data_IF_623036488227
#
_entry.id   IF_623036488227
#
_cell.length_a   1.000
_cell.length_b   1.000
_cell.length_c   1.000
_cell.angle_alpha   90.00
_cell.angle_beta   90.00
_cell.angle_gamma   90.00
#
_symmetry.space_group_name_H-M   'P 1'
#
loop_
_entity.id
_entity.type
_entity.pdbx_description
1 polymer ?
#
# COMPACT_ATOMS: atom_id res chain seq x y z
N UNK A 1 -41.38 -21.80 -25.73
CA UNK A 1 -40.97 -20.81 -24.98
C UNK A 1 -40.88 -20.27 -23.88
N UNK A 2 -39.96 -19.45 -23.90
CA UNK A 2 -39.69 -19.12 -22.37
C UNK A 2 -41.23 -19.00 -21.76
N UNK A 3 -41.25 -19.39 -20.36
CA UNK A 3 -42.59 -18.62 -19.74
C UNK A 3 -42.49 -17.15 -19.59
N UNK A 4 -43.66 -16.17 -19.73
CA UNK A 4 -43.28 -15.07 -19.46
C UNK A 4 -43.68 -14.79 -17.40
N UNK A 5 -42.59 -14.75 -17.23
CA UNK A 5 -42.92 -13.90 -15.91
C UNK A 5 -44.04 -13.44 -15.33
N UNK A 6 -44.58 -13.42 -14.58
CA UNK A 6 -45.83 -13.17 -13.95
C UNK A 6 -45.52 -12.32 -13.15
N UNK A 7 -45.94 -10.51 -13.19
CA UNK A 7 -45.47 -9.65 -12.13
C UNK A 7 -46.57 -9.73 -11.30
N UNK A 8 -46.77 -9.88 -9.76
CA UNK A 8 -47.58 -9.84 -8.99
C UNK A 8 -47.32 -8.82 -7.82
N UNK A 9 -48.39 -7.75 -7.83
CA UNK A 9 -48.18 -6.43 -6.34
C UNK A 9 -48.49 -7.25 -5.12
N UNK A 10 -47.62 -7.32 -4.20
CA UNK A 10 -47.32 -7.68 -2.62
C UNK A 10 -47.45 -6.64 -1.99
N UNK A 11 -47.54 -6.88 -0.59
CA UNK A 11 -46.94 -5.73 0.48
C UNK A 11 -45.36 -5.95 0.86
N UNK A 12 -44.97 -5.39 0.93
CA UNK A 12 -43.23 -5.41 1.19
C UNK A 12 -42.87 -5.97 2.56
N UNK A 13 -44.17 -6.02 3.60
CA UNK A 13 -44.04 -6.23 4.72
C UNK A 13 -44.31 -7.73 5.10
N UNK A 14 -44.85 -8.12 3.71
CA UNK A 14 -45.00 -9.98 3.64
C UNK A 14 -43.62 -10.29 3.04
N UNK A 15 -42.45 -10.19 3.12
CA UNK A 15 -41.54 -10.24 2.05
C UNK A 15 -40.23 -10.32 3.02
N UNK A 16 -39.43 -11.11 3.25
CA UNK A 16 -38.41 -11.55 4.01
C UNK A 16 -37.01 -11.22 3.38
N UNK A 17 -36.20 -10.33 3.70
CA UNK A 17 -35.09 -9.97 2.91
C UNK A 17 -33.78 -11.83 3.27
N UNK A 18 -33.27 -11.81 2.19
CA UNK A 18 -31.93 -13.05 2.12
C UNK A 18 -31.35 -12.16 3.32
N UNK A 19 -30.86 -12.86 4.14
CA UNK A 19 -29.93 -12.20 5.14
C UNK A 19 -28.14 -12.59 4.83
N UNK A 20 -28.07 -14.02 3.94
CA UNK A 20 -26.85 -14.52 3.34
C UNK A 20 -26.42 -12.71 2.62
N UNK A 21 -27.33 -12.20 2.03
CA UNK A 21 -26.70 -11.74 0.87
C UNK A 21 -26.54 -10.07 1.69
N UNK A 22 -27.37 -9.36 2.73
CA UNK A 22 -27.44 -8.57 3.79
C UNK A 22 -25.76 -8.57 4.46
N UNK A 23 -25.48 -9.69 4.69
CA UNK A 23 -23.83 -9.84 5.07
C UNK A 23 -23.21 -9.55 4.60
N UNK A 24 -23.50 -9.42 3.36
CA UNK A 24 -22.19 -9.38 2.59
C UNK A 24 -21.95 -8.55 1.36
N UNK A 25 -23.15 -7.37 1.11
CA UNK A 25 -22.71 -5.83 0.96
C UNK A 25 -23.42 -5.05 1.90
N UNK A 26 -22.39 -3.76 1.56
CA UNK A 26 -22.88 -2.82 2.57
C UNK A 26 -23.42 -2.03 2.01
N UNK A 27 -24.27 -0.81 2.83
CA UNK A 27 -24.95 0.17 1.91
C UNK A 27 -24.57 0.42 1.00
N UNK A 28 -24.30 0.96 -0.64
CA UNK A 28 -23.61 1.50 -1.79
C UNK A 28 -23.69 2.84 -1.47
N UNK A 29 -22.54 3.40 -2.10
CA UNK A 29 -22.37 4.70 -2.18
C UNK A 29 -23.11 5.27 -2.64
N UNK A 30 -23.60 5.15 -3.77
CA UNK A 30 -25.29 5.44 -4.32
C UNK A 30 -26.54 5.09 -4.31
N UNK A 31 -26.97 4.60 -2.64
CA UNK A 31 -27.72 4.62 -1.82
C UNK A 31 -28.92 5.52 -1.89
N UNK A 32 -28.74 7.38 -1.54
CA UNK A 32 -29.24 7.95 -1.93
C UNK A 32 -30.17 8.47 -3.39
N UNK A 33 -29.19 8.21 -3.84
CA UNK A 33 -29.64 8.43 -5.36
C UNK A 33 -30.34 7.38 -5.35
N UNK A 34 -30.56 6.18 -5.32
CA UNK A 34 -31.30 4.84 -5.33
C UNK A 34 -32.77 5.11 -5.28
N UNK A 35 -32.33 5.48 -3.53
CA UNK A 35 -33.53 6.05 -2.89
C UNK A 35 -34.54 6.85 -3.39
N UNK A 36 -33.93 8.34 -3.73
CA UNK A 36 -34.94 9.33 -4.93
C UNK A 36 -35.38 8.65 -5.69
N UNK A 37 -34.96 8.17 -6.46
CA UNK A 37 -35.21 7.56 -8.04
C UNK A 37 -36.78 6.44 -7.67
N UNK A 38 -36.66 5.64 -5.87
CA UNK A 38 -38.09 5.16 -5.64
C UNK A 38 -38.99 6.09 -5.42
N UNK A 39 -38.21 6.92 -4.67
CA UNK A 39 -39.55 8.17 -4.29
C UNK A 39 -40.02 8.64 -5.06
N UNK A 40 -39.29 9.00 -6.07
CA UNK A 40 -40.04 9.72 -7.57
C UNK A 40 -40.69 8.67 -8.45
N UNK A 41 -40.08 7.86 -8.82
CA UNK A 41 -40.81 6.93 -9.97
C UNK A 41 -41.38 5.31 -9.63
N UNK A 42 -41.08 4.97 -8.19
CA UNK A 42 -41.81 3.58 -7.91
C UNK A 42 -40.11 2.49 -7.87
N UNK A 43 -40.67 1.53 -7.45
CA UNK A 43 -39.93 0.20 -8.45
C UNK A 43 -39.93 0.10 -9.13
N UNK A 44 -39.22 0.04 -10.55
CA UNK A 44 -39.72 -0.33 -12.14
C UNK A 44 -39.49 -0.92 -12.36
N UNK A 45 -38.12 -2.01 -11.52
CA UNK A 45 -37.89 -3.26 -11.86
C UNK A 45 -38.32 -4.06 -10.77
N UNK A 46 -39.44 -5.42 -10.97
CA UNK A 46 -39.65 -6.19 -10.11
C UNK A 46 -38.79 -6.75 -8.91
N UNK A 47 -39.13 -7.31 -7.86
CA UNK A 47 -38.03 -7.78 -7.31
C UNK A 47 -38.43 -9.07 -7.53
N UNK A 48 -37.33 -9.82 -7.46
CA UNK A 48 -37.27 -11.56 -7.58
C UNK A 48 -37.18 -12.49 -6.25
N UNK A 49 -38.72 -13.34 -5.99
CA UNK A 49 -39.06 -13.57 -4.66
C UNK A 49 -39.16 -15.63 -5.01
N UNK A 50 -38.56 -15.90 -3.97
CA UNK A 50 -38.87 -17.36 -3.69
C UNK A 50 -40.14 -17.74 -3.35
N UNK A 51 -41.38 -18.34 -4.51
CA UNK A 51 -42.91 -18.33 -4.22
C UNK A 51 -42.87 -19.38 -2.43
N UNK A 52 -42.08 -20.34 -2.30
CA UNK A 52 -42.22 -21.14 -1.33
C UNK A 52 -42.30 -20.57 0.14
N UNK A 53 -41.07 -19.65 0.05
CA UNK A 53 -40.35 -19.23 1.56
C UNK A 53 -40.66 -17.34 1.24
N UNK A 54 -41.20 -16.72 0.67
CA UNK A 54 -41.24 -15.46 0.30
C UNK A 54 -39.73 -14.91 1.21
N UNK A 55 -39.01 -15.38 0.23
CA UNK A 55 -37.67 -15.01 1.07
C UNK A 55 -37.05 -14.53 -0.36
N UNK A 56 -36.70 -12.99 -0.65
CA UNK A 56 -36.20 -12.29 -2.22
C UNK A 56 -34.57 -13.35 -2.08
N UNK A 57 -34.97 -13.05 -3.73
CA UNK A 57 -33.84 -13.84 -4.23
C UNK A 57 -33.15 -12.70 -4.90
N UNK A 58 -33.47 -11.51 -5.57
CA UNK A 58 -32.92 -10.06 -6.13
C UNK A 58 -33.71 -9.11 -5.37
N UNK A 59 -33.15 -7.89 -5.33
CA UNK A 59 -33.78 -6.92 -5.29
C UNK A 59 -33.91 -6.30 -3.47
N UNK A 60 -33.12 -6.98 -2.35
CA UNK A 60 -32.94 -6.49 -1.14
C UNK A 60 -33.03 -5.26 -1.02
N UNK A 61 -32.02 -4.96 -1.25
CA UNK A 61 -31.77 -2.90 -1.41
C UNK A 61 -33.62 -2.43 -1.77
N UNK A 62 -33.64 -2.47 -2.73
CA UNK A 62 -35.35 -2.30 -2.99
C UNK A 62 -36.14 -2.21 -2.06
N UNK A 63 -36.14 -3.66 -1.68
CA UNK A 63 -37.40 -3.81 -0.27
C UNK A 63 -36.74 -3.12 0.39
N UNK A 64 -35.73 -3.23 1.04
CA UNK A 64 -35.64 -1.91 2.11
C UNK A 64 -35.95 -0.63 2.28
N UNK A 65 -35.26 0.13 0.90
CA UNK A 65 -35.74 1.60 0.18
C UNK A 65 -37.66 1.06 0.12
N UNK A 66 -38.19 0.46 0.19
CA UNK A 66 -39.76 0.30 -0.03
C UNK A 66 -40.22 0.33 1.30
N UNK A 67 -39.37 -0.38 2.61
CA UNK A 67 -39.75 -0.21 3.85
C UNK A 67 -39.74 1.04 4.61
N UNK A 68 -38.28 1.67 4.28
CA UNK A 68 -37.83 2.94 4.80
C UNK A 68 -39.24 4.14 4.17
N UNK A 69 -39.55 3.83 2.92
CA UNK A 69 -40.49 4.98 2.37
C UNK A 69 -41.64 4.62 2.64
N UNK A 70 -42.26 3.50 3.08
CA UNK A 70 -43.67 3.02 3.83
C UNK A 70 -44.66 2.57 2.48
N UNK A 71 -43.95 1.97 1.08
CA UNK A 71 -44.77 1.82 0.00
C UNK A 71 -45.70 0.86 0.39
N UNK A 72 -46.51 0.91 0.39
CA UNK A 72 -47.81 0.20 0.45
C UNK A 72 -47.98 -1.35 -0.57
N UNK A 73 -47.40 -1.37 -1.62
CA UNK A 73 -47.41 -2.12 -2.46
C UNK A 73 -46.03 -2.40 -3.50
N UNK A 74 -45.40 -3.45 -3.53
CA UNK A 74 -44.61 -3.69 -4.42
C UNK A 74 -44.51 -4.94 -5.44
N UNK A 75 -44.00 -4.89 -6.67
CA UNK A 75 -43.76 -5.46 -7.40
C UNK A 75 -42.92 -6.88 -7.69
N UNK A 76 -43.31 -7.67 -7.83
CA UNK A 76 -42.78 -8.89 -7.58
C UNK A 76 -42.85 -9.95 -8.73
N UNK A 77 -41.89 -10.85 -9.28
CA UNK A 77 -41.92 -12.04 -9.83
C UNK A 77 -41.57 -13.02 -8.99
N UNK A 78 -42.71 -13.80 -9.34
CA UNK A 78 -42.74 -15.71 -7.84
C UNK A 78 -41.67 -16.28 -8.81
N UNK A 79 -40.92 -17.25 -8.19
CA UNK A 79 -40.41 -18.51 -8.99
C UNK A 79 -40.12 -19.38 -7.73
N UNK A 80 -40.17 -20.19 -7.94
CA UNK A 80 -39.92 -21.84 -7.35
C UNK A 80 -38.45 -21.92 -7.87
N UNK A 81 -37.80 -22.02 -6.48
CA UNK A 81 -36.50 -22.07 -6.64
C UNK A 81 -35.95 -22.72 -5.54
N UNK A 82 -34.92 -23.83 -5.30
CA UNK A 82 -34.76 -24.39 -4.07
C UNK A 82 -33.75 -23.83 -3.53
N UNK A 83 -33.12 -23.80 -2.02
CA UNK A 83 -32.68 -22.56 -1.25
C UNK A 83 -30.88 -22.51 -1.44
N UNK A 84 -30.42 -23.90 -2.06
CA UNK A 84 -29.15 -23.77 -3.02
C UNK A 84 -29.35 -22.80 -3.87
N UNK A 85 -29.80 -22.75 -4.84
CA UNK A 85 -30.09 -22.37 -6.20
C UNK A 85 -30.66 -20.62 -5.89
N UNK A 86 -30.84 -20.54 -4.52
CA UNK A 86 -31.54 -19.22 -4.58
C UNK A 86 -30.10 -18.07 -4.20
N UNK A 87 -29.05 -18.56 -3.32
CA UNK A 87 -27.75 -17.52 -3.33
C UNK A 87 -27.08 -17.21 -4.59
N UNK A 88 -26.99 -18.74 -5.62
CA UNK A 88 -26.77 -18.94 -6.85
C UNK A 88 -27.20 -17.53 -8.00
N UNK A 89 -28.67 -17.53 -7.76
CA UNK A 89 -29.46 -16.65 -8.72
C UNK A 89 -29.16 -15.34 -8.28
N UNK A 90 -28.88 -14.99 -6.65
CA UNK A 90 -28.42 -13.89 -6.18
C UNK A 90 -27.77 -13.12 -6.34
N UNK A 91 -26.46 -13.92 -6.96
CA UNK A 91 -24.86 -13.63 -7.29
C UNK A 91 -25.33 -12.95 -8.85
N UNK A 92 -25.76 -14.23 -9.47
CA UNK A 92 -25.42 -14.10 -10.98
C UNK A 92 -26.80 -12.04 -11.30
N UNK A 93 -27.80 -11.86 -10.67
CA UNK A 93 -28.57 -10.95 -11.02
C UNK A 93 -27.55 -10.05 -10.75
N UNK A 94 -26.79 -9.95 -10.01
CA UNK A 94 -25.96 -8.95 -9.77
C UNK A 94 -25.14 -8.03 -11.27
N UNK A 95 -24.91 -9.39 -12.07
CA UNK A 95 -23.71 -9.13 -13.00
C UNK A 95 -23.54 -7.69 -13.84
N UNK A 96 -24.85 -7.51 -14.08
CA UNK A 96 -24.91 -6.64 -14.69
C UNK A 96 -23.82 -4.76 -13.89
N UNK A 97 -23.83 -5.07 -12.58
CA UNK A 97 -23.75 -3.62 -11.83
C UNK A 97 -21.98 -3.61 -12.03
N UNK A 98 -21.16 -2.16 -12.43
CA UNK A 98 -19.78 -2.28 -12.13
C UNK A 98 -19.61 -2.08 -10.75
N UNK A 99 -18.99 -3.43 -9.87
CA UNK A 99 -18.62 -3.84 -8.72
C UNK A 99 -17.34 -3.17 -8.47
N UNK A 100 -17.58 -3.23 -7.37
CA UNK A 100 -15.98 -3.04 -6.06
C UNK A 100 -15.15 -3.89 -6.41
N UNK A 101 -13.72 -3.50 -6.25
CA UNK A 101 -12.84 -4.80 -6.10
C UNK A 101 -13.35 -5.50 -4.26
N UNK A 102 -13.59 -4.84 -3.81
CA UNK A 102 -14.15 -5.45 -2.42
C UNK A 102 -15.29 -6.31 -2.40
N UNK A 103 -16.26 -5.78 -3.64
CA UNK A 103 -17.40 -6.45 -3.96
C UNK A 103 -16.91 -7.99 -4.68
N UNK A 104 -16.10 -7.81 -4.92
CA UNK A 104 -15.09 -8.92 -6.49
C UNK A 104 -14.71 -9.82 -4.97
N UNK A 105 -13.92 -9.45 -4.33
CA UNK A 105 -12.92 -10.22 -3.04
C UNK A 105 -14.33 -11.13 -2.31
N UNK A 106 -15.30 -10.32 -2.33
CA UNK A 106 -16.74 -11.20 -1.13
C UNK A 106 -17.14 -12.47 -1.99
N UNK A 107 -17.21 -11.94 -3.39
CA UNK A 107 -17.98 -13.20 -4.23
C UNK A 107 -16.99 -14.26 -4.30
N UNK A 108 -15.77 -14.03 -4.59
CA UNK A 108 -14.55 -14.94 -4.83
C UNK A 108 -14.27 -15.75 -3.78
N UNK A 109 -14.47 -15.15 -2.43
CA UNK A 109 -14.35 -16.16 -0.82
C UNK A 109 -15.49 -16.30 -0.51
N UNK A 110 -16.76 -16.22 -1.03
CA UNK A 110 -18.06 -16.97 -0.80
C UNK A 110 -17.87 -18.14 -1.83
N UNK A 111 -17.92 -17.63 -3.17
CA UNK A 111 -17.27 -19.29 -3.54
C UNK A 111 -16.31 -19.92 -3.24
N UNK A 112 -15.60 -19.98 -2.83
CA UNK A 112 -14.65 -20.73 -2.39
C UNK A 112 -14.74 -21.69 -0.86
N UNK A 113 -15.61 -20.77 -0.12
CA UNK A 113 -16.41 -21.59 0.98
C UNK A 113 -17.19 -21.91 1.05
N UNK A 114 -18.48 -21.77 0.03
CA UNK A 114 -19.18 -22.67 -0.53
C UNK A 114 -18.96 -23.86 -0.84
N UNK A 115 -18.28 -23.89 -2.43
CA UNK A 115 -18.12 -24.75 -3.48
C UNK A 115 -16.71 -26.05 -2.99
N UNK A 116 -15.91 -25.70 -2.00
CA UNK A 116 -14.61 -26.22 -1.50
C UNK A 116 -13.77 -27.32 -2.81
N UNK A 117 -13.95 -27.24 -4.20
CA UNK A 117 -13.70 -28.28 -4.84
C UNK A 117 -11.95 -27.38 -4.93
N UNK A 118 -11.37 -28.45 -4.58
CA UNK A 118 -9.62 -28.50 -4.78
C UNK A 118 -9.00 -28.24 -5.99
N UNK A 119 -8.25 -27.36 -6.90
CA UNK A 119 -7.73 -27.45 -7.80
C UNK A 119 -6.79 -28.93 -8.13
N UNK A 120 -7.47 -29.63 -9.65
CA UNK A 120 -6.64 -31.14 -10.19
C UNK A 120 -8.08 -32.03 -9.32
N UNK A 121 -8.85 -31.89 -8.44
CA UNK A 121 -10.03 -32.39 -8.32
C UNK A 121 -10.43 -33.50 -9.49
N UNK A 122 -10.63 -34.47 -9.26
CA UNK A 122 -11.40 -35.61 -10.46
C UNK A 122 -12.78 -35.45 -10.57
N UNK A 123 -13.45 -34.00 -11.07
CA UNK A 123 -14.57 -33.58 -11.22
C UNK A 123 -15.61 -34.69 -12.18
N UNK A 124 -14.85 -35.22 -12.93
CA UNK A 124 -15.28 -36.18 -13.83
C UNK A 124 -15.85 -37.62 -13.25
N UNK A 125 -15.75 -37.70 -12.21
CA UNK A 125 -16.30 -38.76 -11.42
C UNK A 125 -17.60 -38.68 -10.78
N UNK A 126 -17.81 -37.91 -10.30
CA UNK A 126 -19.39 -37.31 -9.77
C UNK A 126 -20.02 -36.41 -10.14
N UNK A 127 -21.50 -36.14 -11.06
CA UNK A 127 -22.22 -35.63 -11.62
C UNK A 127 -22.27 -34.43 -10.92
N UNK A 128 -22.19 -34.51 -9.64
CA UNK A 128 -23.00 -33.22 -8.35
C UNK A 128 -21.28 -32.51 -8.28
N UNK A 129 -20.46 -33.00 -8.16
CA UNK A 129 -19.05 -32.03 -9.00
C UNK A 129 -18.81 -31.22 -10.02
N UNK A 130 -19.14 -32.43 -11.09
CA UNK A 130 -19.19 -31.66 -12.30
C UNK A 130 -20.13 -30.22 -12.56
N UNK A 131 -21.29 -30.39 -11.57
CA UNK A 131 -22.23 -29.60 -12.49
C UNK A 131 -22.01 -28.25 -10.88
N UNK A 132 -21.43 -28.47 -9.87
CA UNK A 132 -21.15 -27.31 -9.10
C UNK A 132 -19.72 -26.57 -9.55
N UNK A 133 -18.56 -27.48 -9.97
CA UNK A 133 -17.74 -27.09 -10.99
C UNK A 133 -17.88 -25.97 -11.97
N UNK A 134 -18.97 -26.61 -12.73
CA UNK A 134 -19.48 -25.76 -14.10
C UNK A 134 -19.99 -24.84 -13.99
N UNK A 135 -21.18 -24.65 -13.24
CA UNK A 135 -21.44 -23.28 -12.20
C UNK A 135 -20.74 -22.47 -11.23
N UNK A 136 -19.29 -23.20 -10.99
CA UNK A 136 -18.29 -21.83 -10.26
C UNK A 136 -17.97 -21.36 -11.50
N UNK A 137 -17.29 -22.17 -12.51
CA UNK A 137 -16.32 -21.53 -13.67
C UNK A 137 -17.08 -20.88 -14.69
N UNK A 138 -18.81 -21.11 -14.51
CA UNK A 138 -19.57 -20.32 -15.24
C UNK A 138 -19.41 -18.81 -14.93
N UNK A 139 -19.80 -18.85 -13.36
CA UNK A 139 -19.98 -17.36 -12.77
C UNK A 139 -18.51 -16.66 -12.72
N UNK A 140 -17.38 -17.34 -12.69
CA UNK A 140 -15.93 -16.79 -12.39
C UNK A 140 -15.57 -16.01 -14.08
N UNK A 141 -16.33 -16.41 -14.83
CA UNK A 141 -16.35 -15.26 -16.21
C UNK A 141 -16.28 -14.10 -16.06
N UNK A 142 -17.01 -13.87 -15.50
CA UNK A 142 -17.47 -12.35 -15.18
C UNK A 142 -16.14 -11.06 -14.80
N UNK A 143 -14.80 -11.94 -14.38
CA UNK A 143 -13.89 -11.41 -14.01
C UNK A 143 -12.72 -12.00 -14.49
N UNK A 144 -12.03 -11.49 -15.39
CA UNK A 144 -10.52 -11.98 -15.65
C UNK A 144 -9.74 -13.16 -14.55
N UNK A 145 -8.88 -13.91 -15.42
CA UNK A 145 -8.36 -14.84 -14.41
C UNK A 145 -7.67 -13.98 -13.61
N UNK A 146 -6.55 -12.94 -14.36
CA UNK A 146 -5.69 -12.59 -13.60
C UNK A 146 -6.18 -11.35 -12.70
N UNK A 147 -6.91 -10.73 -12.72
CA UNK A 147 -7.51 -9.69 -11.96
C UNK A 147 -7.94 -10.17 -10.99
N UNK A 148 -8.68 -11.54 -11.06
CA UNK A 148 -9.14 -12.78 -9.79
C UNK A 148 -7.99 -12.89 -9.05
N UNK A 149 -6.52 -13.40 -9.97
CA UNK A 149 -5.45 -13.77 -9.04
C UNK A 149 -5.11 -12.31 -8.23
N UNK A 150 -4.63 -11.44 -8.57
CA UNK A 150 -4.35 -10.17 -8.05
C UNK A 150 -5.59 -10.01 -6.80
N UNK A 151 -6.49 -9.95 -6.93
CA UNK A 151 -7.46 -9.15 -6.30
C UNK A 151 -6.93 -9.93 -5.24
N UNK A 152 -7.05 -11.46 -5.13
CA UNK A 152 -6.42 -12.43 -3.96
C UNK A 152 -5.16 -12.14 -3.26
N UNK A 153 -4.22 -11.76 -4.37
CA UNK A 153 -3.09 -11.51 -3.46
C UNK A 153 -2.93 -10.19 -3.11
N UNK A 154 -3.25 -8.91 -3.45
CA UNK A 154 -4.00 -7.63 -2.69
C UNK A 154 -3.93 -7.68 -1.32
N UNK A 155 -5.06 -9.01 -1.06
CA UNK A 155 -5.82 -9.42 0.61
C UNK A 155 -5.41 -9.94 1.01
N UNK A 156 -4.03 -11.33 0.37
CA UNK A 156 -3.60 -11.90 1.10
C UNK A 156 -2.37 -11.06 1.65
N UNK A 157 -1.79 -9.98 1.42
CA UNK A 157 -0.66 -9.31 1.68
C UNK A 157 -0.99 -8.02 2.63
N UNK A 158 -2.29 -7.88 2.33
CA UNK A 158 -3.04 -6.90 3.44
C UNK A 158 -3.31 -7.27 5.11
N UNK A 159 -3.75 -8.88 4.67
CA UNK A 159 -3.98 -9.73 5.50
C UNK A 159 -2.83 -9.81 6.73
N UNK A 160 -1.82 -9.95 5.93
CA UNK A 160 -0.54 -10.16 6.37
C UNK A 160 0.14 -8.73 7.40
N UNK A 161 -0.12 -7.85 6.46
CA UNK A 161 0.18 -6.72 7.08
C UNK A 161 -0.56 -5.91 7.95
N UNK A 162 -1.69 -5.84 8.03
CA UNK A 162 -2.60 -4.97 8.92
C UNK A 162 -3.60 -5.64 9.45
N UNK A 163 -3.57 -6.91 8.85
CA UNK A 163 -4.81 -8.42 9.83
C UNK A 163 -6.00 -8.46 9.61
N UNK A 164 -6.72 -8.94 9.51
CA UNK A 164 -8.25 -9.16 8.51
C UNK A 164 -9.60 -8.37 9.25
N UNK A 165 -9.28 -8.26 10.47
CA UNK A 165 -10.66 -7.09 11.34
C UNK A 165 -10.34 -5.69 11.30
N UNK A 166 -8.74 -5.80 10.70
CA UNK A 166 -8.30 -3.67 10.92
C UNK A 166 -9.17 -3.34 9.64
N UNK A 167 -9.43 -1.81 10.57
CA UNK A 167 -10.41 -1.08 9.34
C UNK A 167 -9.53 -0.75 7.93
N UNK A 168 -7.87 -0.86 8.06
CA UNK A 168 -7.17 -0.83 6.81
C UNK A 168 -7.39 -1.63 5.72
N UNK A 169 -7.49 -2.59 6.52
CA UNK A 169 -7.99 -3.68 5.88
C UNK A 169 -9.45 -4.10 5.01
N UNK A 170 -10.30 -3.39 5.74
CA UNK A 170 -11.92 -3.66 5.07
C UNK A 170 -11.55 -2.03 4.19
N UNK A 171 -10.86 -0.75 4.18
CA UNK A 171 -10.79 0.22 3.12
C UNK A 171 -9.59 0.06 2.10
N UNK A 172 -9.27 -1.32 1.86
CA UNK A 172 -7.96 -1.56 1.02
C UNK A 172 -8.18 -0.58 -0.32
N UNK A 173 -9.44 -1.20 -0.89
CA UNK A 173 -9.69 -0.91 -2.42
C UNK A 173 -10.54 0.42 -2.57
N UNK A 174 -10.55 1.12 -1.23
CA UNK A 174 -10.84 2.18 -1.80
C UNK A 174 -10.34 3.00 -2.63
N UNK A 175 -8.45 3.11 -2.46
CA UNK A 175 -7.41 3.51 -3.38
C UNK A 175 -7.85 3.56 -4.46
N UNK A 176 -8.61 2.12 -5.08
CA UNK A 176 -8.55 1.13 -6.56
C UNK A 176 -9.81 1.66 -6.85
N UNK A 177 -10.93 1.73 -6.38
CA UNK A 177 -12.69 1.63 -6.61
C UNK A 177 -12.80 3.37 -6.69
N UNK A 178 -12.18 4.31 -5.59
CA UNK A 178 -11.77 5.84 -6.47
C UNK A 178 -11.10 6.50 -7.52
N UNK A 179 -10.37 5.44 -7.75
CA UNK A 179 -9.50 5.39 -9.58
C UNK A 179 -8.22 6.15 -8.77
N UNK A 180 -7.79 6.43 -7.90
CA UNK A 180 -6.51 6.96 -6.85
C UNK A 180 -5.37 6.05 -8.07
N UNK A 181 -5.49 4.83 -8.26
CA UNK A 181 -4.41 3.66 -8.12
C UNK A 181 -4.97 2.67 -9.03
N UNK A 182 -4.04 1.86 -9.92
CA UNK A 182 -4.10 1.09 -10.46
C UNK A 182 -4.25 -0.41 -9.82
N UNK A 183 -4.69 -1.55 -10.27
CA UNK A 183 -4.84 -3.00 -9.09
C UNK A 183 -3.14 -3.26 -9.49
N UNK A 184 -2.47 -2.77 -10.17
CA UNK A 184 -1.02 -3.22 -10.23
C UNK A 184 -0.21 -2.15 -9.75
N UNK A 185 -0.44 -1.29 -9.16
CA UNK A 185 -0.05 -0.31 -8.49
C UNK A 185 0.00 -0.64 -6.86
N UNK A 186 -1.28 -1.14 -6.57
CA UNK A 186 -1.74 -1.36 -5.06
C UNK A 186 -1.24 -2.45 -4.73
N UNK A 187 -0.66 -3.74 -5.86
CA UNK A 187 -0.41 -4.93 -5.50
C UNK A 187 1.22 -4.64 -5.07
N UNK A 188 1.66 -3.29 -5.65
CA UNK A 188 3.19 -3.45 -5.76
C UNK A 188 3.62 -2.33 -4.33
N UNK A 189 2.50 -1.67 -3.94
CA UNK A 189 2.48 -0.68 -3.19
C UNK A 189 2.75 -1.58 -1.26
N UNK A 190 2.07 -3.41 -1.58
CA UNK A 190 1.86 -3.95 -0.55
C UNK A 190 2.37 -4.56 -0.82
N UNK A 191 3.11 -5.18 -1.67
CA UNK A 191 4.50 -6.37 -2.01
C UNK A 191 5.52 -5.56 -1.23
N UNK A 192 5.79 -4.24 -1.34
CA UNK A 192 6.71 -3.53 -0.94
C UNK A 192 6.85 -3.65 1.14
N UNK A 193 5.49 -2.99 1.05
CA UNK A 193 5.29 -2.87 2.47
C UNK A 193 5.50 -4.33 3.48
N UNK A 194 5.27 -5.47 2.97
CA UNK A 194 5.33 -6.74 3.33
C UNK A 194 7.12 -7.10 3.22
N UNK A 195 7.57 -6.76 2.00
CA UNK A 195 9.20 -7.11 2.28
C UNK A 195 9.74 -6.09 3.09
N UNK A 196 9.05 -4.77 3.49
CA UNK A 196 9.66 -4.06 4.34
C UNK A 196 9.70 -4.47 5.67
N UNK A 197 8.56 -4.98 6.08
CA UNK A 197 7.87 -5.87 7.51
C UNK A 197 8.99 -7.12 7.20
N UNK A 198 9.03 -7.47 6.30
CA UNK A 198 10.00 -9.01 6.48
C UNK A 198 11.16 -8.65 6.96
N UNK A 199 11.86 -8.01 5.78
CA UNK A 199 13.68 -7.54 6.19
C UNK A 199 13.47 -6.56 7.54
N UNK A 200 12.83 -6.20 7.92
CA UNK A 200 13.07 -5.36 9.40
C UNK A 200 12.90 -6.28 10.60
N UNK A 201 12.15 -7.41 10.35
CA UNK A 201 12.73 -8.72 11.63
C UNK A 201 13.93 -9.46 11.21
N UNK A 202 14.48 -9.93 10.22
CA UNK A 202 15.68 -10.48 9.45
C UNK A 202 16.86 -9.84 9.42
N UNK A 203 16.91 -8.61 8.89
CA UNK A 203 17.82 -7.87 8.94
C UNK A 203 18.29 -7.08 10.72
N UNK A 204 19.27 -7.12 11.06
CA UNK A 204 19.60 -6.24 12.56
C UNK A 204 19.70 -4.88 11.66
N UNK A 205 19.47 -3.63 12.42
CA UNK A 205 19.45 -2.32 12.39
C UNK A 205 21.19 -2.02 11.75
N UNK A 206 21.95 -3.11 12.58
CA UNK A 206 23.39 -2.80 11.86
C UNK A 206 24.50 -4.13 11.49
N UNK A 207 24.61 -4.36 10.42
CA UNK A 207 25.14 -5.51 9.95
C UNK A 207 26.15 -5.20 9.23
N UNK A 208 27.32 -5.84 9.45
CA UNK A 208 28.69 -6.29 7.91
C UNK A 208 28.70 -7.24 7.32
N UNK A 209 28.44 -7.15 5.83
CA UNK A 209 29.12 -8.14 4.87
C UNK A 209 30.75 -8.42 4.67
N UNK A 210 31.43 -8.54 5.21
CA UNK A 210 32.49 -9.22 4.65
C UNK A 210 32.52 -10.10 3.43
N UNK A 211 33.00 -9.67 2.29
CA UNK A 211 33.15 -10.63 1.40
C UNK A 211 34.66 -10.60 0.90
N UNK A 212 35.57 -11.52 0.27
CA UNK A 212 36.76 -11.73 0.24
C UNK A 212 37.58 -10.66 -0.43
N UNK A 213 36.78 -9.94 -1.43
CA UNK A 213 37.50 -8.45 -2.29
C UNK A 213 36.57 -7.24 -1.54
N UNK A 214 35.31 -7.52 -0.49
CA UNK A 214 34.06 -6.08 -0.61
C UNK A 214 33.78 -6.16 0.95
N UNK A 215 33.47 -5.16 1.37
CA UNK A 215 33.07 -4.85 2.54
C UNK A 215 31.63 -4.00 2.58
N UNK A 216 30.61 -4.80 2.56
CA UNK A 216 29.25 -3.82 2.70
C UNK A 216 28.76 -3.55 3.88
N UNK A 217 28.31 -2.05 4.36
CA UNK A 217 27.85 -1.93 5.20
C UNK A 217 26.04 -1.48 5.30
N UNK A 218 25.13 -1.45 6.28
CA UNK A 218 23.89 -0.96 6.42
C UNK A 218 23.72 0.34 6.13
N UNK A 219 24.55 1.30 6.55
CA UNK A 219 24.47 2.99 6.36
C UNK A 219 25.17 3.30 4.93
N UNK A 220 24.37 4.01 4.56
CA UNK A 220 23.90 5.16 4.12
C UNK A 220 24.26 6.33 4.65
N UNK A 221 25.45 6.92 4.67
CA UNK A 221 25.99 7.93 4.86
C UNK A 221 25.21 8.83 6.90
N UNK A 222 24.78 8.01 7.39
CA UNK A 222 24.14 8.43 8.17
C UNK A 222 25.08 8.97 9.86
N UNK A 223 26.00 8.71 9.76
CA UNK A 223 26.99 9.53 10.55
C UNK A 223 26.74 11.33 10.33
N UNK A 224 26.53 11.68 8.85
CA UNK A 224 26.52 13.05 8.74
C UNK A 224 25.13 13.64 8.85
N UNK A 225 24.15 12.84 9.50
CA UNK A 225 22.77 13.19 10.31
C UNK A 225 22.85 13.58 11.68
N UNK A 226 24.14 13.52 12.25
CA UNK A 226 24.74 13.88 13.05
C UNK A 226 25.31 15.26 12.95
N UNK A 227 26.35 15.47 11.82
CA UNK A 227 27.15 16.58 11.48
C UNK A 227 26.12 17.36 10.83
N UNK A 228 25.33 16.90 10.70
CA UNK A 228 23.80 18.42 9.89
C UNK A 228 23.70 18.49 10.83
N UNK A 229 22.69 17.79 11.84
CA UNK A 229 22.17 18.68 13.32
C UNK A 229 23.54 19.26 13.74
N UNK A 230 24.38 18.70 14.27
CA UNK A 230 25.11 19.86 14.80
C UNK A 230 25.82 21.19 13.75
N UNK A 231 25.95 21.17 12.35
CA UNK A 231 25.45 22.54 11.98
C UNK A 231 24.10 23.51 11.72
N UNK A 232 22.81 22.60 11.74
CA UNK A 232 22.11 22.77 12.14
C UNK A 232 21.86 23.41 13.68
N UNK A 233 21.92 23.61 14.55
CA UNK A 233 21.84 23.68 16.07
C UNK A 233 23.30 25.08 16.40
N UNK A 234 23.74 25.04 15.12
CA UNK A 234 25.21 26.09 15.48
C UNK A 234 24.21 27.44 14.56
N UNK A 235 24.86 28.54 15.04
CA UNK A 235 24.99 30.22 14.56
C UNK A 235 26.02 30.20 14.11
N UNK A 236 27.30 29.98 14.19
CA UNK A 236 28.71 29.98 13.25
C UNK A 236 29.12 28.62 13.28
N UNK A 237 29.38 28.14 12.04
CA UNK A 237 30.00 27.10 11.53
C UNK A 237 31.33 27.65 10.38
N UNK A 238 32.66 26.53 10.84
CA UNK A 238 33.65 27.42 9.74
C UNK A 238 34.03 25.33 9.26
N UNK A 239 34.39 25.06 8.21
CA UNK A 239 34.94 24.35 7.33
C UNK A 239 36.29 24.80 6.33
N UNK A 240 37.04 24.31 6.86
CA UNK A 240 38.16 24.27 6.20
C UNK A 240 38.88 22.72 5.35
N UNK A 241 38.76 22.84 4.72
CA UNK A 241 38.61 21.60 3.94
C UNK A 241 39.08 21.70 1.95
N UNK A 242 39.22 21.13 1.56
CA UNK A 242 39.62 21.42 -0.33
C UNK A 242 38.62 20.77 -0.81
N UNK A 243 38.13 19.75 0.02
CA UNK A 243 36.24 18.53 -0.37
C UNK A 243 35.61 19.07 0.99
N UNK A 244 34.61 20.06 0.47
CA UNK A 244 33.97 20.55 1.47
C UNK A 244 32.71 19.48 1.89
N UNK A 245 32.40 18.41 0.95
CA UNK A 245 31.05 18.41 1.06
C UNK A 245 30.89 17.68 0.50
N UNK A 246 28.78 17.05 -0.33
CA UNK A 246 28.33 18.45 -0.91
C UNK A 246 27.05 19.35 -0.32
N UNK A 247 27.22 20.76 0.51
CA UNK A 247 26.35 20.91 1.35
C UNK A 247 25.33 21.80 0.70
N UNK A 248 25.56 23.08 -0.37
CA UNK A 248 24.76 23.93 -0.70
C UNK A 248 23.69 23.41 -1.52
N UNK A 249 23.94 22.22 -1.32
CA UNK A 249 22.70 21.05 -2.17
C UNK A 249 21.41 21.70 -1.11
N UNK A 250 21.95 21.56 0.59
CA UNK A 250 21.57 21.35 1.87
C UNK A 250 21.03 22.67 2.50
N UNK A 251 22.12 23.61 2.57
CA UNK A 251 22.25 25.34 2.98
C UNK A 251 22.39 25.67 2.10
N UNK A 252 21.39 26.23 1.32
CA UNK A 252 21.28 27.58 -0.12
C UNK A 252 20.44 28.37 0.28
N UNK A 253 20.58 29.60 0.39
CA UNK A 253 20.12 30.78 0.26
C UNK A 253 20.83 31.18 1.63
N UNK A 254 19.93 31.97 2.61
CA UNK A 254 20.18 32.34 4.09
C UNK A 254 20.86 31.65 5.08
N UNK A 255 20.65 30.43 4.48
CA UNK A 255 20.94 29.04 5.06
C UNK A 255 22.88 28.94 5.04
N UNK A 256 22.91 29.44 4.05
CA UNK A 256 24.63 29.68 3.75
C UNK A 256 25.29 30.69 4.56
N UNK A 257 24.62 32.03 5.14
CA UNK A 257 25.22 33.02 5.61
C UNK A 257 26.05 32.36 7.05
N UNK A 258 25.76 31.44 7.58
CA UNK A 258 25.96 31.09 9.03
C UNK A 258 27.85 29.84 8.76
N UNK A 259 27.88 29.59 7.58
CA UNK A 259 28.77 28.55 6.89
C UNK A 259 30.30 29.27 6.51
N UNK A 260 31.27 29.52 7.44
CA UNK A 260 32.38 30.47 6.69
C UNK A 260 33.21 29.39 6.05
N UNK A 261 33.76 29.29 4.92
CA UNK A 261 34.50 28.12 4.58
C UNK A 261 35.50 28.86 4.19
N UNK A 262 36.78 27.98 4.65
CA UNK A 262 37.92 28.44 4.05
C UNK A 262 38.58 27.04 3.05
N UNK A 263 39.28 27.15 1.65
CA UNK A 263 39.29 25.66 1.09
C UNK A 263 40.71 25.03 1.42
N UNK A 264 41.19 25.66 2.34
CA UNK A 264 42.36 25.13 2.83
C UNK A 264 42.62 24.83 4.38
N UNK A 265 43.57 23.79 5.47
CA UNK A 265 43.86 23.89 6.74
C UNK A 265 43.93 26.02 6.80
N UNK A 266 43.28 26.51 7.81
CA UNK A 266 44.14 27.77 8.25
C UNK A 266 44.26 27.30 9.87
N UNK A 267 45.16 28.43 10.16
CA UNK A 267 45.58 28.39 11.45
C UNK A 267 44.26 28.66 12.94
N UNK A 268 44.81 28.48 14.28
CA UNK A 268 43.23 27.74 14.97
C UNK A 268 42.93 29.29 15.21
N UNK A 269 43.47 30.33 15.50
CA UNK A 269 43.26 31.24 16.32
C UNK A 269 41.68 32.36 14.76
N UNK A 270 42.15 31.75 13.72
CA UNK A 270 41.36 31.83 12.42
C UNK A 270 40.07 30.76 11.99
N UNK A 271 40.01 29.83 12.72
CA UNK A 271 39.20 28.96 12.52
C UNK A 271 38.53 28.93 14.18
N UNK A 272 38.43 29.77 15.17
CA UNK A 272 37.91 30.01 16.72
C UNK A 272 37.41 31.24 16.48
N UNK A 273 37.70 32.21 16.02
CA UNK A 273 37.95 33.58 15.84
C UNK A 273 36.00 33.85 16.25
N UNK A 274 35.37 33.11 15.78
CA UNK A 274 34.10 33.93 16.45
C UNK A 274 33.09 32.62 17.05
N UNK A 275 33.60 31.66 17.81
CA UNK A 275 33.56 30.79 18.40
C UNK A 275 32.12 30.07 18.13
N UNK A 276 32.91 29.75 17.19
CA UNK A 276 31.29 28.59 16.04
C UNK A 276 31.89 27.33 16.90
N UNK A 277 29.97 27.16 16.71
CA UNK A 277 29.81 25.86 17.41
C UNK A 277 29.85 24.10 17.31
N UNK A 278 30.75 24.58 15.15
CA UNK A 278 30.82 23.46 15.05
C UNK A 278 32.59 23.97 13.80
N UNK A 279 33.45 23.11 13.66
CA UNK A 279 34.92 23.08 13.20
C UNK A 279 34.31 21.71 12.47
N UNK A 280 34.98 22.19 11.29
CA UNK A 280 34.74 20.60 10.44
C UNK A 280 36.39 20.58 9.08
N UNK A 281 37.02 19.74 9.37
CA UNK A 281 38.21 19.32 8.73
C UNK A 281 38.96 18.46 8.24
N UNK A 282 39.43 17.82 6.84
CA UNK A 282 39.74 16.61 5.91
C UNK A 282 40.74 16.38 7.25
N UNK A 283 40.38 15.08 7.88
CA UNK A 283 41.25 14.53 8.59
C UNK A 283 43.09 14.49 8.89
N UNK A 284 43.03 14.32 7.07
CA UNK A 284 45.05 14.76 7.03
C UNK A 284 45.16 15.76 6.93
N UNK A 285 44.60 16.79 7.30
CA UNK A 285 44.67 18.56 7.20
C UNK A 285 44.67 19.11 8.53
N UNK A 286 43.94 18.08 9.46
CA UNK A 286 43.19 18.29 10.56
C UNK A 286 44.50 18.31 11.77
N UNK A 287 43.80 19.37 13.34
CA UNK A 287 44.22 19.44 14.18
C UNK A 287 43.86 17.99 15.09
N UNK A 288 45.13 17.96 15.70
CA UNK A 288 45.12 16.66 17.06
C UNK A 288 44.20 17.06 18.42
N UNK A 289 44.45 18.30 18.50
CA UNK A 289 43.03 18.83 19.51
C UNK A 289 42.82 20.97 19.56
N UNK A 290 41.78 21.26 19.26
CA UNK A 290 41.40 22.19 19.02
C UNK A 290 41.08 23.27 20.77
N UNK A 291 41.83 24.23 21.49
CA UNK A 291 41.21 24.36 22.68
C UNK A 291 39.44 24.97 23.11
N UNK A 292 38.75 24.37 23.91
CA UNK A 292 37.44 24.24 23.91
C UNK A 292 36.92 23.78 23.31
N UNK A 293 37.78 22.82 22.55
CA UNK A 293 36.97 21.77 21.68
C UNK A 293 36.69 20.08 21.87
N UNK A 294 35.73 19.48 21.71
CA UNK A 294 35.69 18.00 21.48
C UNK A 294 35.67 17.48 20.32
N UNK A 295 37.08 17.41 19.50
CA UNK A 295 37.08 16.35 18.32
C UNK A 295 36.31 14.71 18.44
N UNK A 296 35.60 14.83 17.18
CA UNK A 296 35.05 13.56 16.71
C UNK A 296 35.33 13.53 15.60
N UNK A 297 35.75 11.83 15.03
CA UNK A 297 35.78 11.72 13.40
C UNK A 297 34.70 10.99 13.00
N UNK A 298 34.50 11.49 11.85
CA UNK A 298 32.99 10.82 10.90
C UNK A 298 33.66 10.09 9.39
N UNK A 299 32.70 9.63 9.08
CA UNK A 299 32.90 8.27 7.97
C UNK A 299 32.10 9.59 6.98
N UNK A 300 32.69 10.28 5.51
CA UNK A 300 32.13 10.65 4.62
C UNK A 300 32.44 9.97 3.58
N UNK A 301 31.04 8.92 2.91
CA UNK A 301 31.09 8.42 2.14
C UNK A 301 30.68 9.03 0.89
N UNK A 302 31.73 9.13 -0.35
CA UNK A 302 30.78 9.67 -1.26
C UNK A 302 30.22 8.98 -3.03
N UNK A 303 29.38 9.22 -3.69
CA UNK A 303 29.27 8.67 -4.51
C UNK A 303 30.51 8.49 -5.81
N UNK A 304 30.68 7.25 -6.34
CA UNK A 304 31.48 7.34 -7.51
C UNK A 304 32.90 8.24 -7.47
N UNK A 305 34.33 7.43 -6.99
CA UNK A 305 35.30 7.89 -7.28
C UNK A 305 35.50 7.52 -8.61
N UNK A 306 36.29 9.08 -9.54
CA UNK A 306 36.52 8.68 -11.13
C UNK A 306 37.64 8.28 -11.06
N UNK A 307 38.94 8.44 -10.24
CA UNK A 307 40.17 7.74 -10.32
C UNK A 307 40.02 6.10 -9.90
N UNK A 308 39.18 5.66 -8.66
CA UNK A 308 38.87 4.17 -8.86
C UNK A 308 38.35 3.54 -10.12
N UNK A 309 37.58 4.11 -11.09
CA UNK A 309 36.43 3.46 -12.04
C UNK A 309 36.24 4.13 -13.10
N UNK A 310 37.58 5.13 -13.61
CA UNK A 310 37.93 5.50 -15.35
C UNK A 310 37.60 4.52 -15.84
N UNK A 311 38.87 3.03 -15.78
CA UNK A 311 38.89 1.79 -16.67
C UNK A 311 37.32 1.46 -16.45
N UNK A 312 36.43 1.19 -16.04
CA UNK A 312 35.41 0.40 -15.23
C UNK A 312 34.10 1.07 -15.80
N UNK A 313 34.21 2.37 -15.95
CA UNK A 313 32.81 2.91 -16.58
C UNK A 313 31.60 2.06 -17.02
N UNK A 314 32.29 0.87 -17.89
CA UNK A 314 30.96 0.52 -18.65
C UNK A 314 30.75 -0.45 -17.75
N UNK A 315 31.10 -1.20 -16.84
CA UNK A 315 30.66 -2.66 -15.44
C UNK A 315 29.35 -1.23 -14.55
N UNK A 316 30.18 -0.22 -14.01
CA UNK A 316 29.43 0.96 -13.34
C UNK A 316 28.15 1.26 -14.08
N UNK A 317 28.66 1.46 -15.51
CA UNK A 317 27.00 2.05 -16.22
C UNK A 317 25.71 1.19 -15.92
N UNK A 318 26.36 -0.35 -16.66
CA UNK A 318 25.25 -1.35 -16.65
C UNK A 318 24.88 -2.42 -15.10
N UNK A 319 26.02 -2.69 -14.37
CA UNK A 319 25.96 -3.02 -13.14
C UNK A 319 25.70 -2.35 -11.99
N UNK A 320 26.12 -0.95 -12.19
CA UNK A 320 26.49 -0.56 -10.71
C UNK A 320 27.94 -0.47 -9.89
N UNK A 321 28.69 -1.72 -10.60
CA UNK A 321 29.76 -2.58 -9.97
C UNK A 321 31.10 -1.27 -10.22
N UNK A 322 31.07 -0.48 -8.86
CA UNK A 322 32.17 0.80 -8.88
C UNK A 322 32.51 1.32 -7.67
N UNK A 323 33.83 1.01 -7.40
CA UNK A 323 34.10 1.28 -5.87
C UNK A 323 33.94 2.63 -5.78
N UNK A 324 33.12 2.61 -4.22
CA UNK A 324 32.75 4.36 -3.72
C UNK A 324 34.03 4.29 -3.04
N UNK A 325 33.97 5.98 -2.86
CA UNK A 325 35.10 7.05 -2.48
C UNK A 325 34.76 7.17 -0.96
N UNK A 326 35.58 7.38 -0.18
CA UNK A 326 35.34 7.96 1.22
C UNK A 326 36.25 8.43 1.37
N UNK A 327 36.03 9.42 2.66
CA UNK A 327 36.54 10.59 3.43
C UNK A 327 36.50 10.27 4.79
N UNK A 328 37.71 10.52 5.62
CA UNK A 328 36.98 11.18 6.88
C UNK A 328 37.22 12.46 7.30
N UNK A 329 36.29 12.92 8.26
CA UNK A 329 36.09 14.65 8.16
C UNK A 329 36.43 14.02 9.56
N UNK A 330 37.00 15.11 10.58
CA UNK A 330 37.48 15.44 11.90
C UNK A 330 36.45 16.96 12.50
N UNK A 331 35.14 16.35 12.92
CA UNK A 331 34.51 17.74 13.45
C UNK A 331 34.66 18.00 15.01
N UNK A 332 34.49 18.96 14.98
CA UNK A 332 35.28 19.50 16.60
C UNK A 332 33.63 20.24 17.11
N UNK A 333 33.39 20.11 18.14
CA UNK A 333 31.87 20.78 19.04
C UNK A 333 32.60 21.55 19.78
N UNK A 334 32.36 22.59 20.70
CA UNK A 334 32.23 23.31 21.47
C UNK A 334 32.13 22.10 22.89
N UNK A 335 33.50 22.35 23.68
CA UNK A 335 33.16 21.57 24.85
C UNK A 335 31.99 22.20 25.85
N UNK A 336 31.10 21.39 25.89
CA UNK A 336 30.12 21.93 27.07
C UNK A 336 31.17 21.38 28.50
N UNK A 337 31.26 22.63 29.55
CA UNK A 337 31.14 22.97 30.74
C UNK A 337 30.32 22.17 31.73
N UNK A 338 30.75 21.21 32.29
CA UNK A 338 29.95 20.28 33.36
C UNK A 338 29.59 21.09 34.60
#
# INVERSE_FOLDING_TARGET
MPEKDIITPVSPSTLFANNTKLGIYDAPANYEEIKSNIQEHGIIEPLLVNRKTNVVISGNLRLQIALELGIAVVPVILKDVDEQDMDIKSVSTNQQRVKSYSDILKEIEFFEQHYKIKQGQRTDLNPELKEIKDRRDSFLKAHSRTTREKVKAIASLAEEIHGRESEEFKGIFNSLDNGKTTLNGLYQHLDDLSKRKQNAKVIPEKFEIKREHTKIYNHSSEDMHEVMKLIDASDNVVVASKDYWPLPWYYRGDRWNKIKFYGDRTDENTLTEKNPGVIILHDTESYPVIEGYNKKTYKLSYWFSFYDNENRLVDYYFHRDGKMGSINIDVFTIQKAS
#
